data_IF_155474180484
#
_entry.id   IF_155474180484
#
_cell.length_a   1.000
_cell.length_b   1.000
_cell.length_c   1.000
_cell.angle_alpha   90.00
_cell.angle_beta   90.00
_cell.angle_gamma   90.00
#
_symmetry.space_group_name_H-M   'P 1'
#
loop_
_entity.id
_entity.type
_entity.pdbx_description
1 polymer ?
#
# COMPACT_ATOMS: atom_id res chain seq x y z
N UNK A 1 2.59 -21.66 40.97
CA UNK A 1 3.74 -20.61 41.00
C UNK A 1 3.81 -19.21 42.03
N UNK A 2 3.89 -19.46 43.06
CA UNK A 2 3.59 -18.25 43.74
C UNK A 2 4.97 -17.28 43.49
N UNK A 3 5.33 -16.97 42.39
CA UNK A 3 6.66 -15.89 42.26
C UNK A 3 5.87 -14.15 41.80
N UNK A 4 4.05 -14.04 41.90
CA UNK A 4 3.94 -12.52 41.56
C UNK A 4 3.35 -12.31 42.22
N UNK A 5 2.83 -12.52 43.87
CA UNK A 5 2.47 -12.20 44.93
C UNK A 5 3.21 -11.58 45.75
N UNK A 6 4.75 -11.53 45.48
CA UNK A 6 5.61 -10.75 46.34
C UNK A 6 5.64 -9.63 46.01
N UNK A 7 5.29 -9.37 44.75
CA UNK A 7 5.61 -7.94 43.81
C UNK A 7 4.58 -6.96 44.32
N UNK A 8 3.79 -7.02 45.48
CA UNK A 8 2.80 -6.12 46.14
C UNK A 8 3.96 -5.13 46.52
N UNK A 9 4.58 -4.04 45.35
CA UNK A 9 5.54 -3.07 45.86
C UNK A 9 4.88 -1.74 46.15
N UNK A 10 4.38 -2.28 47.40
CA UNK A 10 3.38 -0.87 47.91
C UNK A 10 3.71 -0.09 49.15
N UNK A 11 5.39 -0.34 48.64
CA UNK A 11 6.17 0.80 48.95
C UNK A 11 7.16 1.72 48.21
N UNK A 12 7.60 0.81 47.55
CA UNK A 12 8.61 1.19 46.34
C UNK A 12 8.19 1.85 45.30
N UNK A 13 6.86 1.80 45.06
CA UNK A 13 6.62 3.19 43.90
C UNK A 13 5.97 4.54 44.42
N UNK A 14 5.87 4.37 45.78
CA UNK A 14 6.03 5.78 46.42
C UNK A 14 7.60 6.69 46.32
N UNK A 15 8.09 5.89 46.65
CA UNK A 15 9.67 6.54 46.63
C UNK A 15 9.94 6.52 44.94
N UNK A 16 9.69 5.68 43.95
CA UNK A 16 10.03 6.16 42.84
C UNK A 16 9.20 7.70 42.16
N UNK A 17 7.84 7.58 42.73
CA UNK A 17 7.06 9.30 42.77
C UNK A 17 7.61 10.10 43.61
N UNK A 18 8.36 10.24 44.59
CA UNK A 18 9.37 10.97 45.52
C UNK A 18 10.03 11.28 44.83
N UNK A 19 10.77 10.45 44.07
CA UNK A 19 12.18 10.97 43.79
C UNK A 19 11.73 11.60 42.39
N UNK A 20 11.27 11.34 41.41
CA UNK A 20 10.24 12.45 40.15
C UNK A 20 10.00 13.51 40.90
N UNK A 21 9.73 13.51 42.06
CA UNK A 21 8.89 14.81 42.25
C UNK A 21 10.01 15.73 43.08
N UNK A 22 10.97 14.92 43.09
CA UNK A 22 12.69 15.84 43.63
C UNK A 22 13.51 15.67 42.38
N UNK A 23 13.05 15.34 41.20
CA UNK A 23 14.05 15.87 39.97
C UNK A 23 13.84 16.99 39.58
N UNK A 24 14.92 17.82 39.26
CA UNK A 24 14.98 19.37 39.00
C UNK A 24 14.35 19.22 37.59
N UNK A 25 13.64 20.58 36.97
CA UNK A 25 13.12 20.51 35.87
C UNK A 25 13.91 20.04 34.40
N UNK A 26 15.31 20.43 34.86
CA UNK A 26 16.00 20.36 33.43
C UNK A 26 16.57 19.35 33.68
N UNK A 27 16.30 18.18 34.50
CA UNK A 27 16.21 16.68 34.02
C UNK A 27 15.40 15.86 33.53
N UNK A 28 14.27 16.91 33.16
CA UNK A 28 13.04 16.31 32.61
C UNK A 28 13.13 15.58 31.03
N UNK A 29 14.05 16.59 30.60
CA UNK A 29 14.29 16.96 29.03
C UNK A 29 14.61 15.29 28.23
N UNK A 30 16.62 15.31 29.16
CA UNK A 30 17.11 14.03 28.87
C UNK A 30 16.27 13.11 28.94
N UNK A 31 15.34 12.62 30.22
CA UNK A 31 14.08 12.00 31.01
C UNK A 31 13.48 11.20 29.57
N UNK A 32 12.84 12.65 28.77
CA UNK A 32 11.80 12.17 27.93
C UNK A 32 12.81 11.02 26.81
N UNK A 33 13.77 12.23 26.00
CA UNK A 33 14.38 11.82 24.89
C UNK A 33 15.22 10.59 25.08
N UNK A 34 15.74 10.49 26.72
CA UNK A 34 16.10 8.62 26.77
C UNK A 34 14.80 7.49 26.96
N UNK A 35 13.50 7.67 26.69
CA UNK A 35 12.38 7.25 26.71
C UNK A 35 11.87 7.25 25.32
N UNK A 36 12.16 8.33 24.88
CA UNK A 36 11.41 8.60 23.28
C UNK A 36 12.27 7.63 22.32
N UNK A 37 13.48 7.46 22.52
CA UNK A 37 14.37 6.95 21.57
C UNK A 37 13.97 5.43 21.19
N UNK A 38 14.18 4.77 22.32
CA UNK A 38 13.64 3.36 22.65
C UNK A 38 12.16 3.05 22.31
N UNK A 39 11.15 4.25 22.69
CA UNK A 39 9.97 4.44 22.35
C UNK A 39 9.63 3.94 20.68
N UNK A 40 10.28 4.83 19.64
CA UNK A 40 9.93 5.06 18.40
C UNK A 40 10.57 3.68 18.23
N UNK A 41 11.60 3.26 18.66
CA UNK A 41 12.27 1.69 17.80
C UNK A 41 11.15 0.45 18.23
N UNK A 42 10.52 0.52 19.44
CA UNK A 42 9.57 -0.53 19.54
C UNK A 42 7.90 -0.22 18.50
N UNK A 43 8.00 1.35 18.66
CA UNK A 43 6.46 1.62 17.90
C UNK A 43 6.79 1.09 16.41
N UNK A 44 7.98 0.65 15.93
CA UNK A 44 8.25 1.23 14.67
C UNK A 44 8.56 -0.36 13.96
N UNK A 45 8.97 -1.50 15.17
CA UNK A 45 8.62 -2.78 14.71
C UNK A 45 6.84 -3.45 14.91
N UNK A 46 6.45 -2.73 15.79
CA UNK A 46 5.11 -2.99 15.89
C UNK A 46 4.81 -2.55 14.80
N UNK A 47 4.65 -1.56 13.61
CA UNK A 47 4.24 -1.00 12.30
C UNK A 47 4.98 -2.42 11.36
N UNK A 48 5.93 -2.54 11.58
CA UNK A 48 6.75 -3.34 10.71
C UNK A 48 6.01 -5.05 10.71
N UNK A 49 6.07 -5.37 11.92
CA UNK A 49 5.72 -6.91 11.85
C UNK A 49 3.97 -6.79 11.39
N UNK A 50 3.24 -6.29 11.01
CA UNK A 50 1.71 -6.05 10.36
C UNK A 50 2.40 -5.18 8.76
N UNK A 51 3.51 -4.97 8.23
CA UNK A 51 3.20 -4.38 6.65
C UNK A 51 3.97 -4.78 6.43
N UNK A 52 5.09 -5.63 6.55
CA UNK A 52 6.46 -6.25 6.10
C UNK A 52 6.50 -7.25 6.11
N UNK A 53 6.29 -7.96 7.19
CA UNK A 53 6.70 -9.12 7.69
C UNK A 53 5.54 -10.08 8.47
N UNK A 54 4.17 -9.69 7.67
CA UNK A 54 3.19 -10.46 7.54
C UNK A 54 3.78 -11.94 7.25
N UNK A 55 2.73 -12.75 7.58
CA UNK A 55 2.94 -14.51 7.38
C UNK A 55 2.31 -14.49 5.95
N UNK A 56 3.03 -15.14 5.52
CA UNK A 56 2.65 -15.14 3.88
C UNK A 56 1.12 -15.73 3.90
N UNK A 57 0.29 -14.98 2.97
CA UNK A 57 -1.47 -14.91 2.98
C UNK A 57 -1.66 -16.59 2.64
N UNK A 58 -2.03 -17.46 4.09
CA UNK A 58 -2.62 -18.58 3.49
C UNK A 58 -2.68 -18.68 2.03
N UNK A 59 -3.25 -20.50 1.68
CA UNK A 59 -3.33 -20.28 0.60
C UNK A 59 -4.48 -19.92 -0.12
N UNK A 60 -4.28 -19.11 -0.86
CA UNK A 60 -5.57 -18.06 -1.38
C UNK A 60 -6.68 -19.18 -2.45
N UNK A 61 -7.88 -19.31 -1.82
CA UNK A 61 -8.81 -20.09 -2.92
C UNK A 61 -9.17 -19.34 -3.62
N UNK A 62 -8.64 -19.10 -5.17
CA UNK A 62 -9.32 -18.49 -6.07
C UNK A 62 -10.40 -19.17 -6.90
N UNK A 63 -11.59 -18.89 -6.83
CA UNK A 63 -12.28 -19.05 -8.04
C UNK A 63 -12.19 -19.04 -9.11
N UNK A 64 -12.48 -19.52 -10.21
CA UNK A 64 -12.50 -19.23 -11.39
C UNK A 64 -13.60 -19.97 -11.81
N UNK A 65 -14.25 -18.97 -13.08
CA UNK A 65 -15.55 -19.40 -13.44
C UNK A 65 -15.17 -20.58 -14.54
N UNK A 66 -15.97 -21.72 -14.61
CA UNK A 66 -15.91 -22.85 -15.47
C UNK A 66 -16.62 -22.68 -16.61
N UNK A 67 -15.95 -22.80 -17.62
CA UNK A 67 -17.17 -22.60 -18.87
C UNK A 67 -17.55 -23.83 -19.70
N UNK A 68 -18.42 -23.80 -19.63
CA UNK A 68 -19.25 -25.22 -20.58
C UNK A 68 -18.41 -25.20 -21.96
N UNK A 69 -18.11 -26.84 -22.51
CA UNK A 69 -17.25 -26.73 -24.00
C UNK A 69 -18.14 -26.56 -24.71
N UNK A 70 -19.58 -26.45 -24.57
CA UNK A 70 -20.23 -25.95 -25.79
C UNK A 70 -20.01 -24.66 -26.36
N UNK A 71 -19.23 -23.77 -25.44
CA UNK A 71 -19.45 -22.28 -25.72
C UNK A 71 -19.43 -22.27 -27.29
N UNK A 72 -19.88 -21.08 -28.05
CA UNK A 72 -19.39 -20.46 -29.06
C UNK A 72 -17.97 -19.84 -28.94
N UNK A 73 -17.01 -19.71 -30.48
CA UNK A 73 -16.25 -18.23 -30.32
C UNK A 73 -16.99 -17.32 -30.68
N UNK A 74 -17.80 -16.91 -30.74
CA UNK A 74 -18.58 -15.30 -30.92
C UNK A 74 -18.76 -14.97 -29.51
N UNK A 75 -19.14 -16.19 -28.87
CA UNK A 75 -19.49 -15.74 -27.46
C UNK A 75 -18.70 -15.36 -26.63
N UNK A 76 -17.19 -16.07 -27.03
CA UNK A 76 -15.50 -16.05 -26.17
C UNK A 76 -15.35 -14.53 -26.97
N UNK A 77 -15.19 -14.24 -27.89
CA UNK A 77 -14.91 -12.50 -28.20
C UNK A 77 -15.91 -11.66 -28.02
N UNK A 78 -17.25 -11.80 -27.74
CA UNK A 78 -18.32 -10.84 -27.21
C UNK A 78 -18.04 -10.59 -25.87
N UNK A 79 -17.49 -11.62 -24.67
CA UNK A 79 -17.17 -11.44 -23.43
C UNK A 79 -15.64 -10.67 -23.32
N UNK A 80 -14.83 -11.44 -24.04
CA UNK A 80 -13.39 -10.92 -24.29
C UNK A 80 -13.83 -9.09 -24.50
N UNK A 81 -14.08 -8.53 -25.12
CA UNK A 81 -13.96 -7.18 -25.77
C UNK A 81 -14.71 -6.79 -24.40
N UNK A 82 -15.90 -6.96 -23.90
CA UNK A 82 -17.17 -6.48 -23.02
C UNK A 82 -15.82 -6.17 -21.35
N UNK A 83 -15.01 -7.42 -21.18
CA UNK A 83 -14.14 -7.32 -20.06
C UNK A 83 -12.76 -6.62 -20.21
N UNK A 84 -12.52 -5.93 -21.61
CA UNK A 84 -11.38 -5.72 -22.34
C UNK A 84 -11.77 -3.97 -21.96
N UNK A 85 -13.51 -3.42 -22.23
CA UNK A 85 -13.50 -3.04 -21.96
C UNK A 85 -13.70 -1.82 -20.52
N UNK A 86 -13.93 -2.60 -19.64
CA UNK A 86 -13.71 -2.30 -18.49
C UNK A 86 -12.36 -2.12 -17.99
N UNK A 87 -11.92 -2.87 -18.72
CA UNK A 87 -9.92 -2.56 -18.26
C UNK A 87 -9.09 -1.38 -18.55
N UNK A 88 -10.16 -1.28 -19.83
CA UNK A 88 -9.37 -0.15 -20.76
C UNK A 88 -9.87 1.37 -20.01
N UNK A 89 -11.15 1.53 -19.39
CA UNK A 89 -12.08 2.15 -18.70
C UNK A 89 -11.01 2.39 -17.54
N UNK A 90 -10.79 1.63 -16.66
CA UNK A 90 -10.15 1.53 -16.09
C UNK A 90 -8.56 2.17 -16.19
N UNK A 91 -7.85 1.77 -16.63
CA UNK A 91 -6.30 2.02 -16.85
C UNK A 91 -6.53 3.22 -17.84
N UNK A 92 -7.19 3.91 -18.28
CA UNK A 92 -7.95 5.41 -18.58
C UNK A 92 -8.05 6.65 -17.48
N UNK A 93 -9.15 6.31 -16.67
CA UNK A 93 -8.86 6.82 -15.13
C UNK A 93 -7.74 6.86 -14.63
N UNK A 94 -7.09 5.36 -14.26
CA UNK A 94 -5.97 5.84 -13.52
C UNK A 94 -4.88 6.30 -14.26
N UNK A 95 -4.42 6.61 -16.24
CA UNK A 95 -3.72 7.54 -16.68
C UNK A 95 -4.25 8.75 -16.07
N UNK A 96 -5.61 9.81 -16.39
CA UNK A 96 -5.85 10.82 -15.95
C UNK A 96 -5.50 10.91 -14.80
N UNK A 97 -5.26 10.30 -13.63
CA UNK A 97 -5.07 10.45 -12.19
C UNK A 97 -3.75 10.81 -12.08
N UNK A 98 -2.53 10.09 -12.80
CA UNK A 98 -1.01 10.09 -12.49
C UNK A 98 -1.01 11.09 -13.30
N UNK A 99 -1.67 11.79 -14.39
CA UNK A 99 -1.32 12.92 -15.19
C UNK A 99 -1.86 14.35 -14.23
N UNK A 100 -2.97 14.37 -13.49
CA UNK A 100 -2.86 15.20 -12.68
C UNK A 100 -2.21 15.15 -11.51
N UNK A 101 -1.49 14.05 -10.77
CA UNK A 101 -0.42 14.14 -9.97
C UNK A 101 0.63 14.80 -10.20
N UNK A 102 0.98 14.38 -11.87
CA UNK A 102 2.30 14.51 -12.48
C UNK A 102 2.26 16.35 -12.50
N UNK A 103 1.01 16.95 -12.93
CA UNK A 103 0.64 18.26 -13.04
C UNK A 103 0.75 19.18 -11.81
N UNK A 104 0.07 18.63 -10.80
CA UNK A 104 0.56 19.21 -9.42
C UNK A 104 1.74 19.10 -9.03
N UNK A 105 2.81 17.98 -9.19
CA UNK A 105 4.17 18.22 -8.66
C UNK A 105 5.29 18.76 -9.55
N UNK A 106 4.78 19.71 -10.28
CA UNK A 106 5.53 20.53 -11.55
C UNK A 106 5.74 19.86 -12.27
N UNK A 107 5.46 18.69 -13.12
CA UNK A 107 5.76 17.89 -14.01
C UNK A 107 5.17 18.20 -15.40
N UNK A 108 5.96 18.14 -16.74
CA UNK A 108 5.39 18.25 -17.97
C UNK A 108 5.02 17.15 -18.29
N UNK A 109 3.52 16.91 -18.05
CA UNK A 109 3.14 15.90 -18.66
C UNK A 109 3.06 15.57 -19.97
N UNK A 110 2.33 16.49 -20.66
CA UNK A 110 2.63 16.91 -22.24
C UNK A 110 4.11 16.50 -23.05
N UNK A 111 5.04 17.33 -22.49
CA UNK A 111 6.90 16.37 -23.14
C UNK A 111 6.70 14.90 -22.67
N UNK A 112 6.88 14.36 -21.82
CA UNK A 112 6.59 12.77 -21.28
C UNK A 112 5.64 12.21 -22.42
N UNK A 113 4.46 12.14 -22.41
CA UNK A 113 3.83 11.64 -23.37
C UNK A 113 4.05 12.03 -24.93
N UNK A 114 5.01 13.20 -25.51
CA UNK A 114 5.16 12.96 -26.76
C UNK A 114 6.38 12.32 -26.98
N UNK A 115 7.37 12.28 -25.38
CA UNK A 115 8.53 11.36 -26.35
C UNK A 115 8.34 10.30 -25.74
N UNK A 116 7.10 9.57 -25.11
CA UNK A 116 6.71 8.29 -24.86
C UNK A 116 6.63 7.88 -26.24
N UNK A 117 5.21 8.26 -26.94
CA UNK A 117 5.04 8.49 -28.08
C UNK A 117 5.93 8.71 -29.23
N UNK A 118 6.88 8.99 -29.45
CA UNK A 118 7.86 8.84 -30.48
C UNK A 118 8.83 8.17 -29.75
N UNK A 119 8.95 7.33 -28.87
CA UNK A 119 9.82 6.02 -28.70
C UNK A 119 9.16 4.55 -29.10
N UNK A 120 7.14 4.68 -28.97
CA UNK A 120 6.64 3.87 -29.59
C UNK A 120 6.51 3.75 -30.87
N UNK A 121 6.59 4.75 -31.30
CA UNK A 121 6.99 4.81 -32.70
C UNK A 121 7.83 4.01 -33.29
N UNK A 122 9.35 4.53 -32.66
CA UNK A 122 10.66 4.22 -32.77
C UNK A 122 11.04 2.38 -33.05
N UNK A 123 9.58 2.54 -32.14
CA UNK A 123 10.37 0.87 -31.36
C UNK A 123 9.24 -0.03 -32.38
N UNK A 124 8.15 0.58 -33.33
CA UNK A 124 7.49 -0.38 -34.28
C UNK A 124 6.55 -1.10 -33.57
N UNK A 125 5.54 -0.81 -32.59
CA UNK A 125 4.89 -1.24 -31.60
C UNK A 125 3.79 -1.21 -31.93
N UNK A 126 2.79 -1.73 -32.46
CA UNK A 126 1.49 -2.05 -33.58
C UNK A 126 0.40 -2.22 -32.39
N UNK A 127 -0.58 -1.20 -32.61
CA UNK A 127 -2.03 -2.05 -31.70
C UNK A 127 -2.79 -3.00 -32.04
N UNK A 128 -3.20 -3.94 -31.45
CA UNK A 128 -3.80 -5.15 -31.50
C UNK A 128 -5.00 -4.38 -32.47
N UNK A 129 -5.71 -4.40 -33.51
CA UNK A 129 -6.87 -4.26 -33.91
C UNK A 129 -7.82 -4.42 -33.36
N UNK A 130 -8.49 -3.38 -32.41
CA UNK A 130 -10.03 -3.77 -32.24
C UNK A 130 -11.14 -3.63 -32.87
N UNK A 131 -11.91 -4.47 -32.66
CA UNK A 131 -13.47 -4.88 -33.74
C UNK A 131 -13.73 -3.54 -34.10
N UNK A 132 -14.32 -3.85 -35.54
CA UNK A 132 -14.76 -2.09 -35.91
C UNK A 132 -15.93 -1.95 -35.44
N UNK A 133 -16.43 -1.11 -34.56
CA UNK A 133 -17.77 -0.42 -33.92
C UNK A 133 -17.80 -0.96 -32.37
N UNK A 134 -16.61 -1.71 -31.59
CA UNK A 134 -16.55 -1.98 -29.81
C UNK A 134 -16.70 -0.21 -29.43
N UNK A 135 -17.53 -0.21 -29.03
CA UNK A 135 -17.87 1.48 -28.22
C UNK A 135 -18.09 0.81 -26.97
N UNK A 136 -16.79 1.17 -26.26
CA UNK A 136 -16.31 1.59 -24.93
C UNK A 136 -16.23 2.90 -25.12
#
# INVERSE_FOLDING_TARGET
MKFFDKAAMTGEGRDFRFFLDQTPRERILPGILALLIPGIIVFIFIIDSKVNTAPPPGPKVIYFESWPLSRTDEEILKDRWAIQCLKDEAMERRRQSMKELGRMSGMDVEKIEREAKARKLARGDVEDPRPAGLKC
#
